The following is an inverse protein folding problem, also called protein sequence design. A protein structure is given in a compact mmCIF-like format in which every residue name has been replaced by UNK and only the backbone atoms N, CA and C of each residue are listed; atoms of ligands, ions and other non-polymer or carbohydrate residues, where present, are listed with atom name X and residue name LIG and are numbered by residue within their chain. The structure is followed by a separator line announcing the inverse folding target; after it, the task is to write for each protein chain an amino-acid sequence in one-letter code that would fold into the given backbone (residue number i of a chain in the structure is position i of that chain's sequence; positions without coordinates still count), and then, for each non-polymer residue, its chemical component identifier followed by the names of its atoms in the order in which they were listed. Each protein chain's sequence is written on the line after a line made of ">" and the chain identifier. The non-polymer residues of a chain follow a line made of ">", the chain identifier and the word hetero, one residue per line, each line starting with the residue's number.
data_IF_403096524102
#
_entry.id   IF_403096524102
#
_cell.length_a   1.000
_cell.length_b   1.000
_cell.length_c   1.000
_cell.angle_alpha   90.00
_cell.angle_beta   90.00
_cell.angle_gamma   90.00
#
_symmetry.space_group_name_H-M   'P 1'
#
loop_
_entity.id
_entity.type
_entity.pdbx_description
1 polymer ?
#
# COMPACT_ATOMS: atom_id res chain seq x y z
N UNK A 1 30.26 -46.07 -23.96
CA UNK A 1 30.04 -45.32 -22.86
C UNK A 1 29.16 -44.59 -23.21
N UNK A 2 28.17 -44.40 -21.92
CA UNK A 2 26.63 -43.66 -22.28
C UNK A 2 27.28 -42.16 -21.61
N UNK A 3 26.57 -41.41 -22.85
CA UNK A 3 26.19 -39.99 -23.19
C UNK A 3 24.88 -39.83 -23.21
N UNK A 4 24.15 -40.12 -22.29
CA UNK A 4 22.38 -40.24 -22.03
C UNK A 4 21.93 -38.64 -22.31
N UNK A 5 21.58 -38.13 -22.80
CA UNK A 5 21.38 -36.78 -23.55
C UNK A 5 20.00 -36.49 -22.43
N UNK A 6 20.60 -35.93 -21.04
CA UNK A 6 19.55 -35.42 -20.58
C UNK A 6 18.60 -33.84 -21.35
N UNK A 7 17.82 -34.43 -21.71
CA UNK A 7 16.53 -33.37 -22.66
C UNK A 7 16.23 -33.28 -20.69
N UNK A 8 16.11 -31.70 -20.55
CA UNK A 8 15.14 -31.05 -19.73
C UNK A 8 13.67 -31.11 -20.86
N UNK A 9 12.56 -32.13 -20.11
CA UNK A 9 11.33 -31.98 -20.46
C UNK A 9 10.83 -30.65 -19.95
N UNK A 10 10.76 -29.49 -20.74
CA UNK A 10 9.47 -28.59 -20.52
C UNK A 10 8.58 -29.10 -19.91
N UNK A 11 8.59 -28.74 -18.46
CA UNK A 11 6.76 -29.58 -17.99
C UNK A 11 6.10 -28.95 -19.14
N UNK A 12 4.99 -29.37 -20.30
CA UNK A 12 4.03 -28.68 -20.90
C UNK A 12 2.85 -28.46 -20.03
N UNK A 13 2.65 -27.46 -19.63
CA UNK A 13 1.22 -26.72 -18.60
C UNK A 13 0.15 -27.26 -19.73
N UNK A 14 -0.49 -28.31 -18.89
CA UNK A 14 -2.05 -28.49 -19.87
C UNK A 14 -2.67 -27.69 -19.85
N UNK A 15 -2.99 -26.78 -19.38
CA UNK A 15 -3.57 -25.59 -19.80
C UNK A 15 -3.11 -24.49 -19.60
N UNK A 16 -3.24 -23.51 -20.38
CA UNK A 16 -3.10 -22.12 -20.21
C UNK A 16 -4.28 -21.31 -19.53
N UNK A 17 -4.21 -20.40 -18.67
CA UNK A 17 -5.24 -19.90 -17.60
C UNK A 17 -5.00 -18.39 -17.77
N UNK A 18 -5.90 -17.35 -18.54
CA UNK A 18 -5.76 -15.81 -18.73
C UNK A 18 -7.17 -15.29 -18.06
N UNK A 19 -7.03 -14.16 -17.21
CA UNK A 19 -8.02 -13.17 -16.94
C UNK A 19 -7.67 -11.49 -17.71
N UNK A 20 -8.88 -11.40 -17.83
CA UNK A 20 -9.05 -10.38 -18.32
C UNK A 20 -10.27 -9.51 -17.62
N UNK A 21 -9.65 -8.31 -16.87
CA UNK A 21 -10.71 -7.38 -16.06
C UNK A 21 -11.31 -6.64 -17.26
N UNK A 22 -12.25 -6.03 -16.83
CA UNK A 22 -13.46 -5.28 -17.35
C UNK A 22 -13.16 -4.07 -16.22
N UNK A 23 -12.61 -2.74 -16.80
CA UNK A 23 -12.47 -1.12 -16.46
C UNK A 23 -11.14 -1.30 -16.30
N UNK A 24 -10.12 -2.29 -16.41
CA UNK A 24 -8.74 -2.35 -16.19
C UNK A 24 -8.52 -0.77 -15.97
N UNK A 25 -7.87 -0.20 -15.44
CA UNK A 25 -6.97 1.30 -15.43
C UNK A 25 -5.76 1.91 -15.99
N UNK A 26 -5.49 0.99 -16.52
CA UNK A 26 -3.88 0.19 -16.77
C UNK A 26 -2.95 -0.34 -15.79
N UNK A 27 -1.93 -0.39 -15.58
CA UNK A 27 -0.94 -1.47 -14.92
C UNK A 27 -0.34 -0.06 -13.93
N UNK A 28 -0.40 -0.54 -12.35
CA UNK A 28 0.33 0.35 -11.44
C UNK A 28 1.79 -0.84 -11.18
N UNK A 29 2.78 0.28 -10.71
CA UNK A 29 4.17 -0.69 -10.66
C UNK A 29 4.10 -0.93 -8.90
N UNK A 30 4.08 -2.07 -8.33
CA UNK A 30 4.33 -3.09 -6.89
C UNK A 30 5.93 -2.95 -6.96
N UNK A 31 7.07 -2.42 -5.59
CA UNK A 31 7.27 -3.49 -5.04
C UNK A 31 7.32 -4.37 -3.89
N UNK A 32 7.59 -5.51 -4.81
CA UNK A 32 7.59 -6.58 -3.21
C UNK A 32 8.96 -6.99 -3.06
N UNK A 33 9.45 -6.41 -1.71
CA UNK A 33 10.29 -6.96 -0.83
C UNK A 33 10.90 -7.66 -0.61
N UNK A 34 10.09 -8.62 -0.49
CA UNK A 34 9.98 -9.95 -0.04
C UNK A 34 10.91 -10.77 -1.23
N UNK A 35 10.63 -10.47 -2.44
CA UNK A 35 11.31 -11.64 -3.32
C UNK A 35 12.22 -11.14 -3.98
N UNK A 36 13.44 -9.99 -4.17
CA UNK A 36 14.16 -9.39 -4.74
C UNK A 36 13.55 -8.42 -5.64
N UNK A 37 14.35 -7.20 -5.87
CA UNK A 37 13.90 -6.29 -6.55
C UNK A 37 13.03 -6.02 -8.01
N UNK A 38 12.08 -6.99 -8.17
CA UNK A 38 11.43 -7.53 -9.05
C UNK A 38 10.19 -6.48 -8.84
N UNK A 39 10.45 -5.58 -9.19
CA UNK A 39 8.61 -4.56 -9.57
C UNK A 39 7.55 -5.21 -10.58
N UNK A 40 6.72 -5.53 -10.20
CA UNK A 40 6.11 -5.70 -11.12
C UNK A 40 5.01 -4.78 -11.44
N UNK A 41 4.05 -5.00 -12.65
CA UNK A 41 3.13 -4.38 -12.79
C UNK A 41 1.65 -5.21 -12.53
N UNK A 42 0.99 -4.61 -11.70
CA UNK A 42 -0.28 -5.38 -11.74
C UNK A 42 -1.59 -4.49 -12.16
N UNK A 43 -2.35 -5.47 -12.46
CA UNK A 43 -3.83 -4.63 -13.12
C UNK A 43 -4.58 -3.66 -12.09
N UNK A 44 -4.64 -1.88 -12.35
CA UNK A 44 -5.43 -1.49 -11.78
C UNK A 44 -6.62 -1.05 -11.33
N UNK A 45 -7.44 -1.48 -10.08
CA UNK A 45 -9.21 -1.08 -10.11
C UNK A 45 -9.42 -0.19 -9.90
N UNK A 46 -10.34 0.67 -9.50
CA UNK A 46 -11.03 1.62 -8.67
C UNK A 46 -11.54 0.44 -7.51
N UNK A 47 -11.48 0.80 -6.44
CA UNK A 47 -12.28 0.15 -5.33
C UNK A 47 -14.33 0.15 -5.27
N UNK A 48 -14.15 1.38 -5.75
CA UNK A 48 -15.60 1.67 -6.15
C UNK A 48 -16.50 1.31 -6.86
N UNK A 49 -15.68 0.18 -8.52
CA UNK A 49 -16.01 0.02 -9.58
C UNK A 49 -16.72 -1.58 -9.65
N UNK A 50 -17.45 -2.05 -10.28
CA UNK A 50 -17.54 -3.31 -10.48
C UNK A 50 -16.81 -3.97 -10.80
N UNK A 51 -16.40 -5.14 -9.91
CA UNK A 51 -15.53 -6.50 -10.54
C UNK A 51 -15.78 -7.50 -11.42
N UNK A 52 -15.21 -7.02 -12.66
CA UNK A 52 -16.21 -8.37 -13.60
C UNK A 52 -15.07 -8.41 -14.79
N UNK A 53 -15.53 -9.72 -15.72
CA UNK A 53 -14.07 -10.05 -16.05
C UNK A 53 -14.54 -11.64 -17.36
N UNK A 54 -13.75 -11.67 -17.54
CA UNK A 54 -13.65 -12.94 -18.60
C UNK A 54 -12.33 -13.82 -18.22
N UNK A 55 -12.53 -15.16 -18.21
CA UNK A 55 -11.56 -16.26 -17.83
C UNK A 55 -11.17 -16.41 -19.22
N UNK A 56 -10.04 -17.20 -19.63
CA UNK A 56 -9.98 -18.18 -20.79
C UNK A 56 -9.17 -19.29 -20.41
N UNK A 57 -9.56 -20.56 -20.36
CA UNK A 57 -8.96 -21.85 -20.37
C UNK A 57 -8.43 -21.97 -21.86
N UNK A 58 -7.16 -22.15 -22.13
CA UNK A 58 -6.69 -22.73 -23.12
C UNK A 58 -6.10 -24.32 -23.27
N UNK A 59 -6.67 -25.82 -23.53
CA UNK A 59 -5.95 -26.19 -23.32
C UNK A 59 -4.57 -26.95 -24.40
N UNK A 60 -3.61 -27.27 -24.06
CA UNK A 60 -2.51 -27.75 -24.72
C UNK A 60 -2.95 -28.40 -26.10
N UNK A 61 -2.49 -28.48 -27.14
CA UNK A 61 -3.09 -28.87 -28.67
C UNK A 61 -3.54 -30.38 -28.26
N UNK A 62 -4.85 -30.70 -28.43
CA UNK A 62 -5.50 -32.53 -28.58
C UNK A 62 -5.51 -32.59 -27.32
N UNK A 63 -4.92 -31.97 -26.09
CA UNK A 63 -5.46 -32.45 -24.53
C UNK A 63 -6.97 -32.00 -24.52
N UNK A 64 -7.72 -33.11 -23.87
CA UNK A 64 -8.80 -33.04 -23.19
C UNK A 64 -8.58 -33.06 -21.44
N UNK A 65 -9.22 -32.44 -20.93
CA UNK A 65 -8.82 -32.46 -19.21
C UNK A 65 -10.28 -32.75 -18.65
N UNK A 66 -10.43 -33.67 -17.78
CA UNK A 66 -11.29 -34.26 -17.12
C UNK A 66 -11.42 -33.78 -15.88
N UNK A 67 -11.99 -33.03 -15.27
CA UNK A 67 -12.30 -32.19 -13.58
C UNK A 67 -13.39 -32.18 -13.25
N UNK A 68 -12.93 -31.94 -11.96
CA UNK A 68 -14.42 -32.13 -10.78
C UNK A 68 -15.10 -30.79 -10.41
N UNK A 69 -14.93 -29.99 -11.13
CA UNK A 69 -15.11 -28.32 -11.32
C UNK A 69 -14.08 -27.05 -11.78
N UNK A 70 -14.53 -26.43 -12.09
CA UNK A 70 -13.63 -25.27 -12.64
C UNK A 70 -14.11 -23.92 -11.70
N UNK A 71 -13.56 -23.13 -10.69
CA UNK A 71 -13.86 -22.05 -9.53
C UNK A 71 -13.11 -20.79 -9.86
N UNK A 72 -13.56 -19.59 -10.04
CA UNK A 72 -13.07 -18.28 -9.57
C UNK A 72 -13.60 -18.12 -7.96
N UNK A 73 -11.81 -17.26 -7.59
CA UNK A 73 -12.35 -17.10 -5.98
C UNK A 73 -11.98 -15.67 -6.41
N UNK A 74 -12.52 -14.63 -5.74
CA UNK A 74 -11.71 -13.12 -5.30
C UNK A 74 -11.92 -13.25 -3.63
N UNK A 75 -10.83 -13.07 -3.64
CA UNK A 75 -9.77 -12.64 -1.95
C UNK A 75 -8.92 -11.60 -2.14
N UNK A 76 -9.35 -10.81 -0.59
CA UNK A 76 -8.84 -9.94 -0.44
C UNK A 76 -8.18 -10.07 1.25
N UNK A 77 -6.59 -10.20 1.29
CA UNK A 77 -5.92 -10.74 2.35
C UNK A 77 -4.95 -9.90 3.10
N UNK A 78 -4.78 -9.72 4.18
CA UNK A 78 -3.92 -9.41 4.98
C UNK A 78 -2.57 -10.15 5.19
N UNK A 79 -1.69 -9.96 5.06
CA UNK A 79 -0.41 -11.07 5.23
C UNK A 79 0.20 -9.99 6.10
N UNK A 80 0.73 -10.56 7.27
CA UNK A 80 1.61 -10.11 8.31
C UNK A 80 3.11 -10.68 8.39
N UNK A 81 4.32 -9.73 8.09
CA UNK A 81 5.81 -10.67 8.13
C UNK A 81 6.17 -10.46 9.49
N UNK A 82 7.10 -11.87 9.62
CA UNK A 82 7.33 -12.20 10.86
C UNK A 82 7.79 -13.56 10.96
N UNK A 83 8.22 -13.92 12.56
CA UNK A 83 8.74 -15.03 12.76
C UNK A 83 7.53 -16.28 12.88
N UNK A 84 5.96 -15.55 13.04
CA UNK A 84 4.93 -16.02 12.58
C UNK A 84 4.02 -15.47 11.47
N UNK A 85 4.45 -16.24 10.12
CA UNK A 85 3.75 -15.70 9.19
C UNK A 85 1.93 -15.36 9.24
N UNK A 86 1.51 -14.62 9.72
CA UNK A 86 0.13 -14.52 9.53
C UNK A 86 -0.70 -13.92 8.15
N UNK A 87 -1.98 -14.94 8.13
CA UNK A 87 -2.51 -14.72 6.35
C UNK A 87 -4.42 -14.64 7.16
N UNK A 88 -4.74 -13.60 7.20
CA UNK A 88 -6.04 -13.27 7.36
C UNK A 88 -7.10 -12.92 6.19
N UNK A 89 -8.20 -13.39 5.88
CA UNK A 89 -8.62 -13.43 4.53
C UNK A 89 -9.68 -12.42 4.88
N UNK A 90 -9.90 -11.29 4.60
CA UNK A 90 -11.14 -10.69 5.15
C UNK A 90 -11.99 -10.33 3.70
N UNK A 91 -11.96 -10.58 3.06
CA UNK A 91 -12.94 -11.16 1.97
C UNK A 91 -12.46 -12.65 1.36
N UNK A 92 -13.39 -13.31 1.21
CA UNK A 92 -13.22 -14.51 0.29
C UNK A 92 -14.67 -15.10 -0.70
N UNK A 93 -14.78 -15.24 -1.68
CA UNK A 93 -15.81 -14.94 -2.63
C UNK A 93 -15.67 -16.31 -3.46
N UNK A 94 -16.37 -17.03 -4.02
CA UNK A 94 -15.87 -17.99 -5.01
C UNK A 94 -17.41 -18.58 -5.43
N UNK A 95 -17.04 -18.38 -6.76
CA UNK A 95 -18.03 -18.53 -8.31
C UNK A 95 -17.55 -20.14 -9.04
N UNK A 96 -18.69 -21.13 -8.73
CA UNK A 96 -18.13 -21.90 -9.52
C UNK A 96 -18.89 -21.69 -10.94
N UNK A 97 -17.70 -21.87 -12.33
CA UNK A 97 -18.00 -21.93 -13.61
C UNK A 97 -18.24 -22.95 -14.39
N UNK A 98 -17.79 -24.40 -13.77
CA UNK A 98 -18.30 -25.37 -14.58
C UNK A 98 -18.27 -26.72 -13.02
N UNK A 99 -19.10 -27.42 -13.38
CA UNK A 99 -19.50 -28.53 -12.61
C UNK A 99 -18.48 -29.77 -12.96
N UNK A 100 -18.70 -30.87 -12.83
CA UNK A 100 -17.94 -32.29 -13.23
C UNK A 100 -17.99 -32.02 -14.21
N UNK A 101 -16.52 -32.16 -15.24
CA UNK A 101 -16.88 -32.33 -16.39
C UNK A 101 -15.83 -32.51 -17.40
N UNK A 102 -15.58 -31.84 -18.70
CA UNK A 102 -13.76 -32.39 -19.21
C UNK A 102 -14.39 -31.10 -20.40
N UNK A 103 -13.09 -30.23 -20.60
CA UNK A 103 -12.61 -28.92 -20.98
C UNK A 103 -11.83 -30.09 -22.27
N UNK A 104 -11.89 -28.99 -23.86
CA UNK A 104 -10.43 -29.49 -24.78
C UNK A 104 -10.74 -27.85 -25.55
N UNK A 105 -9.46 -27.72 -25.95
CA UNK A 105 -9.59 -26.17 -26.51
C UNK A 105 -9.40 -24.97 -25.86
N UNK A 106 -10.26 -24.16 -26.54
CA UNK A 106 -10.30 -22.42 -25.67
C UNK A 106 -11.89 -22.78 -24.98
N UNK A 107 -11.91 -22.52 -23.87
CA UNK A 107 -13.15 -22.45 -23.54
C UNK A 107 -13.38 -21.02 -22.27
N UNK A 108 -13.93 -19.98 -22.63
CA UNK A 108 -14.60 -19.30 -21.80
C UNK A 108 -15.22 -18.79 -21.12
N UNK A 109 -15.43 -18.56 -19.73
CA UNK A 109 -16.20 -18.25 -18.28
C UNK A 109 -16.26 -16.44 -18.23
N UNK A 110 -17.25 -16.23 -17.89
CA UNK A 110 -17.51 -15.09 -17.71
C UNK A 110 -17.81 -15.00 -15.76
N UNK A 111 -16.82 -13.62 -14.88
CA UNK A 111 -17.08 -13.66 -13.60
C UNK A 111 -17.62 -12.38 -13.32
N UNK A 112 -18.21 -12.11 -12.01
CA UNK A 112 -19.05 -10.96 -11.90
C UNK A 112 -18.94 -10.74 -9.82
N UNK A 113 -18.05 -10.21 -9.69
CA UNK A 113 -18.31 -9.75 -8.32
C UNK A 113 -18.26 -8.50 -8.08
N UNK A 114 -19.60 -8.10 -8.83
CA UNK A 114 -19.89 -6.34 -8.26
C UNK A 114 -20.87 -6.63 -7.05
N UNK A 115 -21.17 -7.25 -6.54
CA UNK A 115 -21.56 -7.07 -5.25
C UNK A 115 -20.87 -7.07 -3.82
N UNK A 116 -19.31 -7.42 -4.51
CA UNK A 116 -17.84 -7.20 -3.16
C UNK A 116 -17.77 -5.84 -3.18
N UNK A 117 -17.75 -5.63 -1.63
CA UNK A 117 -17.03 -4.29 -1.59
C UNK A 117 -15.42 -4.93 -1.52
N UNK A 118 -14.56 -3.58 -2.00
CA UNK A 118 -12.99 -4.03 -1.55
C UNK A 118 -13.23 -2.82 -0.70
N UNK A 119 -12.97 -3.18 0.48
CA UNK A 119 -12.88 -2.42 1.59
C UNK A 119 -11.89 -1.29 1.67
N UNK A 120 -10.47 -1.95 1.78
CA UNK A 120 -9.18 -1.04 1.94
C UNK A 120 -8.57 -1.09 0.44
N UNK A 121 -7.73 -0.23 0.57
CA UNK A 121 -6.33 0.00 -0.50
C UNK A 121 -5.59 -0.76 -0.63
N UNK A 122 -5.13 -1.50 -1.52
CA UNK A 122 -3.93 -2.24 -1.87
C UNK A 122 -3.06 -1.62 -1.00
N UNK A 123 -2.04 -2.40 0.09
CA UNK A 123 -0.74 -1.86 0.13
C UNK A 123 0.45 -3.04 0.76
N UNK A 124 1.28 -2.18 0.37
CA UNK A 124 2.45 -3.16 0.16
C UNK A 124 3.90 -2.47 1.49
N UNK A 125 3.67 -2.76 2.63
CA UNK A 125 4.49 -2.31 3.55
C UNK A 125 5.89 -2.92 3.99
N UNK A 126 6.76 -2.81 4.96
CA UNK A 126 7.53 -3.54 5.75
C UNK A 126 7.40 -4.80 6.41
N UNK A 127 6.12 -4.72 7.20
CA UNK A 127 5.69 -5.77 8.26
C UNK A 127 4.40 -6.22 7.60
N UNK A 128 3.33 -5.61 7.17
CA UNK A 128 2.39 -5.83 6.18
C UNK A 128 1.79 -6.00 5.11
N UNK A 129 1.63 -6.73 4.19
CA UNK A 129 0.82 -6.51 3.13
C UNK A 129 -0.56 -6.71 2.86
N UNK A 130 -1.19 -5.67 2.21
CA UNK A 130 -2.80 -5.84 2.11
C UNK A 130 -2.73 -5.76 0.37
N UNK A 131 -3.56 -7.49 -0.04
CA UNK A 131 -3.34 -7.34 -1.84
C UNK A 131 -4.82 -8.38 -1.55
N UNK A 132 -4.93 -8.06 -3.13
CA UNK A 132 -6.42 -8.70 -3.68
C UNK A 132 -5.95 -9.39 -5.15
N UNK A 133 -6.51 -10.76 -5.11
CA UNK A 133 -6.49 -11.52 -6.23
C UNK A 133 -7.32 -12.58 -6.57
N UNK A 134 -7.14 -12.38 -7.77
CA UNK A 134 -8.14 -13.77 -8.49
C UNK A 134 -7.74 -14.92 -8.55
N UNK A 135 -8.23 -15.92 -7.91
CA UNK A 135 -8.05 -17.62 -7.91
C UNK A 135 -8.77 -18.48 -9.16
N UNK A 136 -8.20 -18.50 -10.31
CA UNK A 136 -9.11 -19.57 -11.12
C UNK A 136 -8.42 -20.88 -11.04
N UNK A 137 -9.33 -22.03 -10.71
CA UNK A 137 -9.11 -23.93 -10.20
C UNK A 137 -9.35 -24.34 -11.02
N UNK A 138 -8.82 -25.42 -11.61
CA UNK A 138 -9.49 -26.57 -11.91
C UNK A 138 -8.79 -28.05 -11.16
N UNK A 139 -10.25 -28.49 -10.77
CA UNK A 139 -10.38 -28.92 -9.48
C UNK A 139 -9.82 -30.44 -10.74
N UNK A 140 -8.82 -31.52 -10.31
CA UNK A 140 -8.48 -32.46 -11.24
C UNK A 140 -8.19 -33.70 -10.11
N UNK A 141 -8.91 -35.10 -10.52
CA UNK A 141 -9.18 -36.09 -9.71
C UNK A 141 -7.94 -36.81 -9.30
N UNK A 142 -6.76 -37.09 -10.38
CA UNK A 142 -5.44 -37.84 -10.37
C UNK A 142 -4.53 -37.05 -10.26
N UNK A 143 -4.45 -36.00 -11.21
CA UNK A 143 -3.56 -34.61 -10.81
C UNK A 143 -3.63 -33.85 -10.41
N UNK A 144 -2.72 -33.24 -10.28
CA UNK A 144 -2.75 -32.15 -9.20
C UNK A 144 -3.41 -30.73 -9.83
N UNK A 145 -4.67 -29.94 -8.72
CA UNK A 145 -5.25 -29.21 -9.85
C UNK A 145 -4.55 -27.91 -10.10
N UNK A 146 -4.85 -27.58 -11.72
CA UNK A 146 -4.74 -26.37 -12.14
C UNK A 146 -4.77 -25.51 -11.35
N UNK A 147 -3.93 -24.31 -11.23
CA UNK A 147 -4.24 -23.12 -10.22
C UNK A 147 -3.26 -21.79 -11.08
N UNK A 148 -4.41 -20.19 -11.04
CA UNK A 148 -3.77 -19.29 -12.06
C UNK A 148 -4.29 -18.42 -10.87
N UNK A 149 -3.38 -17.69 -10.22
CA UNK A 149 -3.64 -16.45 -9.36
C UNK A 149 -3.17 -15.08 -10.34
N UNK A 150 -4.29 -14.17 -10.64
CA UNK A 150 -4.05 -13.05 -10.77
C UNK A 150 -3.61 -11.63 -9.79
N UNK A 151 -2.69 -11.44 -9.41
CA UNK A 151 -3.18 -10.32 -8.19
C UNK A 151 -3.44 -8.65 -9.33
N UNK A 152 -4.44 -8.21 -8.26
CA UNK A 152 -4.30 -6.75 -8.99
C UNK A 152 -4.47 -5.80 -7.39
N UNK A 153 -4.17 -4.23 -8.18
CA UNK A 153 -4.17 -2.99 -7.19
C UNK A 153 -5.59 -2.41 -7.35
N UNK A 154 -6.30 -2.42 -6.03
CA UNK A 154 -7.53 -1.22 -5.81
C UNK A 154 -6.92 -0.09 -4.80
N UNK A 155 -7.27 0.66 -5.42
CA UNK A 155 -6.85 2.30 -4.82
C UNK A 155 -8.19 2.72 -4.88
N UNK A 156 -8.47 3.56 -3.66
CA UNK A 156 -10.03 3.90 -3.12
C UNK A 156 -9.75 5.48 -3.27
N UNK A 157 -10.77 5.89 -4.07
CA UNK A 157 -10.82 7.85 -4.37
C UNK A 157 -11.37 8.11 -3.39
N UNK A 158 -11.18 9.31 -2.24
CA UNK A 158 -11.98 9.57 -1.55
C UNK A 158 -12.29 11.34 -1.90
N UNK A 159 -13.03 11.67 -1.47
CA UNK A 159 -13.91 12.98 -1.68
C UNK A 159 -12.85 14.29 -1.02
N UNK A 160 -12.59 15.08 -1.13
CA UNK A 160 -11.81 16.69 -0.50
C UNK A 160 -12.58 16.43 0.86
N UNK A 161 -12.01 16.34 2.16
CA UNK A 161 -12.48 16.51 3.30
C UNK A 161 -13.34 17.36 3.77
N UNK A 162 -14.69 17.95 3.82
CA UNK A 162 -15.32 19.03 4.27
C UNK A 162 -14.76 19.90 5.54
N UNK A 163 -13.98 19.41 6.42
CA UNK A 163 -13.94 20.33 7.12
C UNK A 163 -11.86 19.51 6.99
N UNK A 164 -11.16 20.93 6.76
CA UNK A 164 -9.16 20.91 7.18
C UNK A 164 -9.57 22.40 8.07
N UNK A 165 -8.66 21.78 9.15
CA UNK A 165 -8.42 22.69 10.36
C UNK A 165 -7.05 22.94 10.01
N UNK A 166 -6.75 24.12 10.46
CA UNK A 166 -5.32 24.37 10.55
C UNK A 166 -4.92 23.87 11.76
N UNK A 167 -3.37 23.67 11.88
CA UNK A 167 -2.66 22.88 12.72
C UNK A 167 -1.75 24.02 13.64
N UNK A 168 -1.23 23.73 14.74
CA UNK A 168 -0.81 24.93 15.39
C UNK A 168 0.51 23.98 16.20
N UNK A 169 1.37 23.91 15.75
CA UNK A 169 2.52 22.81 16.66
C UNK A 169 3.22 23.98 17.54
N UNK A 170 3.57 23.72 18.72
CA UNK A 170 4.14 24.41 19.37
C UNK A 170 5.25 24.11 19.81
N UNK A 171 6.54 24.30 20.08
CA UNK A 171 8.01 23.67 20.59
C UNK A 171 8.79 24.46 21.45
N UNK A 172 9.49 24.32 22.51
CA UNK A 172 9.94 25.03 23.31
C UNK A 172 10.14 24.71 24.79
N UNK A 173 10.87 25.38 25.53
CA UNK A 173 11.54 25.39 26.93
C UNK A 173 10.92 26.82 27.31
N UNK A 174 9.84 26.44 28.38
CA UNK A 174 9.21 27.65 29.04
C UNK A 174 10.70 28.98 29.25
N UNK A 175 10.69 30.16 28.76
CA UNK A 175 11.17 31.18 28.99
C UNK A 175 12.76 31.29 28.40
N UNK A 176 13.10 30.14 27.72
CA UNK A 176 14.08 29.75 27.38
C UNK A 176 13.52 29.99 25.51
N UNK A 177 13.22 29.02 25.01
CA UNK A 177 12.81 28.59 23.67
C UNK A 177 11.32 28.50 23.48
N UNK A 178 10.66 29.40 22.34
CA UNK A 178 9.27 28.89 21.91
C UNK A 178 8.90 28.99 20.48
N UNK A 179 8.92 28.48 19.92
CA UNK A 179 8.48 28.38 18.22
C UNK A 179 7.06 27.47 17.99
N UNK A 180 6.22 28.67 17.44
CA UNK A 180 4.78 28.16 16.22
C UNK A 180 5.38 28.04 15.27
N UNK A 181 4.57 26.53 14.83
CA UNK A 181 4.94 26.33 13.96
C UNK A 181 3.22 25.61 13.14
N UNK A 182 2.75 27.12 12.14
CA UNK A 182 1.64 26.85 11.83
C UNK A 182 1.10 26.46 10.27
N UNK A 183 0.52 25.19 9.80
CA UNK A 183 0.37 24.84 9.07
C UNK A 183 -1.25 24.98 8.28
N UNK A 184 -1.35 24.93 7.16
CA UNK A 184 -2.84 25.46 6.52
C UNK A 184 -4.04 24.53 6.77
N UNK A 185 -2.97 23.42 6.87
CA UNK A 185 -4.31 22.07 6.40
C UNK A 185 -3.76 20.75 7.40
N UNK A 186 -5.11 20.28 7.92
CA UNK A 186 -4.52 18.39 8.49
C UNK A 186 -4.87 17.48 7.91
N UNK A 187 -5.35 17.84 6.40
CA UNK A 187 -5.50 16.49 5.60
C UNK A 187 -5.16 17.01 4.23
N UNK A 188 -4.23 16.28 3.43
CA UNK A 188 -3.01 16.81 2.11
C UNK A 188 -3.54 15.37 1.63
N UNK A 189 -3.89 15.56 0.09
CA UNK A 189 -3.83 14.74 -0.99
C UNK A 189 -2.73 14.09 -1.15
N UNK A 190 -2.18 12.65 -2.12
CA UNK A 190 -0.91 12.68 -2.19
C UNK A 190 -0.04 13.21 -2.98
N UNK A 191 -0.13 14.17 -3.82
CA UNK A 191 0.02 14.95 -4.60
C UNK A 191 0.02 16.57 -4.23
N UNK A 192 -0.41 16.62 -2.93
CA UNK A 192 -0.57 18.01 -2.41
C UNK A 192 1.09 18.74 -2.01
N UNK A 193 0.46 20.30 -1.72
CA UNK A 193 1.60 20.72 -1.29
C UNK A 193 1.27 21.58 0.76
N UNK A 194 2.09 21.27 1.59
CA UNK A 194 1.96 21.22 2.57
C UNK A 194 2.80 22.53 2.88
N UNK A 195 2.04 23.91 3.16
CA UNK A 195 2.23 25.29 3.00
C UNK A 195 1.94 25.77 4.66
N UNK A 196 2.88 26.00 5.19
CA UNK A 196 3.31 26.72 6.63
C UNK A 196 3.85 27.62 6.91
N UNK A 197 3.78 28.01 8.22
CA UNK A 197 5.09 29.23 8.78
C UNK A 197 5.81 29.01 10.36
N UNK A 198 6.98 29.09 10.48
CA UNK A 198 7.57 29.05 11.62
C UNK A 198 7.51 30.38 12.04
N UNK A 199 6.99 30.62 13.45
CA UNK A 199 7.28 32.01 13.98
C UNK A 199 8.13 31.74 15.42
N UNK A 200 9.53 32.32 15.38
CA UNK A 200 10.22 32.53 16.70
C UNK A 200 9.64 33.00 17.64
N UNK A 201 9.08 32.82 18.66
CA UNK A 201 8.71 33.92 19.50
C UNK A 201 8.84 34.13 20.66
N UNK A 202 10.10 33.34 21.32
CA UNK A 202 11.15 33.25 22.24
C UNK A 202 12.81 32.76 21.77
N UNK A 203 13.60 33.23 21.85
CA UNK A 203 14.92 32.52 21.18
C UNK A 203 16.02 33.35 22.49
N UNK A 204 16.07 32.49 23.54
CA UNK A 204 17.13 33.00 24.20
C UNK A 204 18.25 31.94 23.92
N UNK A 205 17.68 30.47 24.07
CA UNK A 205 18.29 29.31 23.42
C UNK A 205 19.21 29.74 22.34
N UNK A 206 20.68 29.28 22.08
CA UNK A 206 21.53 29.33 20.94
C UNK A 206 20.54 28.18 19.92
N UNK A 207 19.85 28.43 19.04
CA UNK A 207 19.66 26.99 18.31
C UNK A 207 20.95 26.74 17.11
N UNK A 208 21.27 25.64 17.14
CA UNK A 208 22.54 25.66 15.98
C UNK A 208 21.87 24.73 14.93
N UNK A 209 20.69 24.09 14.65
CA UNK A 209 19.94 23.33 13.65
C UNK A 209 18.84 23.49 14.07
N UNK A 210 17.74 23.13 12.54
CA UNK A 210 16.48 22.96 12.35
C UNK A 210 16.18 22.39 11.81
N UNK A 211 15.44 21.07 11.68
CA UNK A 211 14.60 20.49 10.08
C UNK A 211 13.70 19.93 10.86
N UNK A 212 12.14 19.98 9.63
CA UNK A 212 11.14 19.76 9.67
C UNK A 212 11.35 17.84 8.52
N UNK A 213 10.74 16.87 9.08
CA UNK A 213 10.68 16.00 8.08
C UNK A 213 8.92 15.30 7.95
N UNK A 214 8.73 14.55 7.26
CA UNK A 214 7.39 13.78 7.50
C UNK A 214 7.72 12.17 7.53
N UNK A 215 7.35 11.79 8.65
CA UNK A 215 7.68 10.21 8.71
C UNK A 215 6.31 9.23 8.94
N UNK A 216 6.62 8.46 8.27
CA UNK A 216 5.67 7.05 7.93
C UNK A 216 6.12 6.24 9.20
N UNK A 217 5.00 6.17 9.84
CA UNK A 217 4.94 5.27 11.15
C UNK A 217 3.52 3.77 10.57
N UNK A 218 4.19 2.66 10.48
CA UNK A 218 3.63 1.30 9.87
C UNK A 218 3.42 0.71 11.56
N UNK A 219 2.04 0.54 12.11
CA UNK A 219 2.15 -0.30 13.02
C UNK A 219 1.25 -1.46 13.02
N UNK A 220 1.70 -2.71 13.24
CA UNK A 220 1.10 -4.07 13.08
C UNK A 220 0.59 -4.47 14.62
N UNK A 221 -0.30 -5.36 14.34
CA UNK A 221 -0.65 -6.16 15.71
C UNK A 221 -0.94 -7.27 16.10
N UNK A 222 0.07 -7.98 17.13
CA UNK A 222 -0.05 -9.45 16.77
C UNK A 222 0.00 -9.91 18.12
N UNK A 223 -1.07 -10.66 18.39
CA UNK A 223 -1.16 -11.64 19.63
C UNK A 223 -1.20 -10.73 20.61
N UNK A 224 -2.16 -9.55 20.95
CA UNK A 224 -1.78 -8.19 21.93
C UNK A 224 -0.27 -7.42 21.68
N UNK A 225 0.43 -8.18 20.95
CA UNK A 225 1.34 -6.87 21.00
C UNK A 225 1.61 -5.93 20.05
N UNK A 226 2.02 -4.69 19.70
CA UNK A 226 2.29 -3.58 18.60
C UNK A 226 3.19 -3.87 18.15
N UNK A 227 3.84 -3.78 17.22
CA UNK A 227 5.08 -3.89 16.48
C UNK A 227 5.20 -2.44 15.48
N UNK A 228 6.22 -1.43 15.61
CA UNK A 228 6.18 -0.18 14.60
C UNK A 228 7.18 0.06 14.29
N UNK A 229 7.31 0.35 12.62
CA UNK A 229 8.41 0.64 12.26
C UNK A 229 8.07 2.16 11.43
N UNK A 230 9.84 3.07 11.86
CA UNK A 230 9.22 4.62 11.40
C UNK A 230 10.03 4.85 10.21
N UNK A 231 9.58 5.27 9.34
CA UNK A 231 10.15 5.43 8.11
C UNK A 231 10.58 6.73 7.67
N UNK A 232 11.84 7.67 7.47
CA UNK A 232 11.47 8.93 7.22
C UNK A 232 11.89 9.20 5.63
N UNK A 233 10.41 9.99 5.46
CA UNK A 233 9.87 9.86 4.02
C UNK A 233 11.08 10.87 3.46
N UNK A 234 11.25 12.09 4.24
CA UNK A 234 11.52 13.48 3.46
C UNK A 234 12.10 14.13 4.62
N UNK A 235 13.54 14.82 4.53
CA UNK A 235 13.66 15.61 5.16
C UNK A 235 14.09 17.22 4.59
N UNK A 236 13.47 18.11 5.45
CA UNK A 236 13.71 19.69 4.80
C UNK A 236 14.43 20.47 6.06
N UNK A 237 15.95 20.64 5.83
CA UNK A 237 16.49 21.42 6.67
C UNK A 237 16.27 22.79 6.35
N UNK A 238 15.93 23.19 7.81
CA UNK A 238 14.62 24.76 7.68
C UNK A 238 15.82 25.74 7.75
N UNK A 239 16.87 26.06 8.56
CA UNK A 239 18.03 27.03 9.30
C UNK A 239 19.20 26.33 9.98
N UNK A 240 20.27 27.13 9.61
CA UNK A 240 21.17 26.76 10.04
C UNK A 240 22.16 28.00 10.50
N UNK A 241 22.05 28.52 12.05
CA UNK A 241 22.16 29.45 12.83
C UNK A 241 21.17 29.58 13.78
N UNK A 242 21.30 30.91 14.62
CA UNK A 242 20.76 31.46 15.95
C UNK A 242 19.73 32.48 14.82
N UNK A 243 18.20 32.11 15.23
CA UNK A 243 17.32 32.93 14.87
C UNK A 243 16.73 34.21 16.24
N UNK A 244 16.27 35.15 15.36
CA UNK A 244 15.82 36.60 16.34
C UNK A 244 14.20 35.88 16.86
N UNK A 245 14.01 36.44 17.82
CA UNK A 245 12.61 36.92 18.38
C UNK A 245 12.24 37.79 17.38
N UNK A 246 10.98 36.89 16.74
CA UNK A 246 9.93 37.13 16.37
C UNK A 246 10.10 37.32 14.45
N UNK A 247 10.93 36.37 13.83
CA UNK A 247 11.40 36.08 13.02
C UNK A 247 10.38 35.04 12.26
N UNK A 248 10.18 35.18 11.20
CA UNK A 248 8.99 34.13 10.42
C UNK A 248 9.44 33.73 9.15
N UNK A 249 9.74 32.63 9.09
CA UNK A 249 10.41 31.47 8.14
C UNK A 249 8.66 30.27 7.78
N UNK A 250 9.07 31.19 5.98
CA UNK A 250 7.92 30.24 5.52
C UNK A 250 8.16 29.02 5.25
N UNK A 251 7.17 27.96 5.09
CA UNK A 251 7.58 26.66 4.03
C UNK A 251 6.49 26.21 3.48
N UNK A 252 7.13 25.77 2.57
CA UNK A 252 6.63 25.06 1.55
C UNK A 252 7.35 23.66 1.05
N UNK A 253 6.48 22.44 1.42
CA UNK A 253 6.74 21.21 0.94
C UNK A 253 6.05 20.26 0.00
N UNK A 254 6.86 20.29 -1.37
CA UNK A 254 5.93 19.41 -1.98
C UNK A 254 5.78 17.91 -2.09
N UNK A 255 4.89 17.14 -1.52
CA UNK A 255 4.59 15.71 -1.57
C UNK A 255 4.02 14.59 -2.76
N UNK A 256 4.15 14.78 -3.66
CA UNK A 256 4.14 14.19 -4.91
C UNK A 256 4.73 13.65 -5.22
N UNK A 257 6.22 13.38 -4.87
CA UNK A 257 6.91 12.73 -5.56
C UNK A 257 7.48 11.73 -3.95
N UNK A 258 6.75 11.75 -3.20
CA UNK A 258 7.26 10.91 -2.32
C UNK A 258 6.52 9.37 -2.51
N UNK A 259 7.20 7.99 -2.06
CA UNK A 259 6.21 7.06 -1.77
C UNK A 259 5.50 7.23 -0.85
N UNK A 260 4.31 7.53 -0.54
CA UNK A 260 3.36 8.19 0.09
C UNK A 260 2.01 6.50 -0.20
N UNK A 261 1.50 6.75 0.70
CA UNK A 261 -0.10 5.85 0.26
C UNK A 261 -0.77 6.90 1.22
N UNK A 262 -2.33 6.63 1.66
CA UNK A 262 -3.20 7.03 2.12
C UNK A 262 -3.03 6.27 3.66
N UNK A 263 -3.45 7.40 4.22
CA UNK A 263 -3.46 7.13 6.28
C UNK A 263 -4.65 5.87 5.82
N UNK A 264 -3.38 4.75 6.44
CA UNK A 264 -4.77 3.75 7.37
C UNK A 264 -4.95 3.97 8.18
N UNK A 265 -5.96 4.65 8.88
CA UNK A 265 -6.70 3.81 10.24
C UNK A 265 -6.20 2.12 10.78
N UNK A 266 -6.41 2.01 12.33
CA UNK A 266 -6.30 0.69 12.30
C UNK A 266 -7.82 -0.27 11.57
N UNK A 267 -7.11 -0.96 10.93
CA UNK A 267 -7.39 -1.90 9.57
C UNK A 267 -7.68 -3.50 9.98
N UNK A 268 -8.95 -4.02 9.71
CA UNK A 268 -8.97 -4.98 10.82
C UNK A 268 -8.33 -5.28 11.56
N UNK A 269 -8.35 -4.53 12.62
CA UNK A 269 -7.53 -4.97 13.57
C UNK A 269 -6.22 -5.30 13.79
N UNK A 270 -5.08 -5.01 12.49
CA UNK A 270 -4.39 -6.35 12.46
C UNK A 270 -2.99 -4.87 12.04
N UNK A 271 -3.48 -3.52 11.19
CA UNK A 271 -2.22 -2.59 11.14
C UNK A 271 -2.64 -1.34 11.45
N UNK A 272 -1.83 -0.23 11.33
CA UNK A 272 -2.19 0.76 11.00
C UNK A 272 -1.11 2.02 10.44
N UNK A 273 -1.30 2.71 8.97
CA UNK A 273 0.07 3.66 8.84
C UNK A 273 -0.85 4.86 8.82
N UNK A 274 0.59 5.86 9.18
CA UNK A 274 0.13 7.15 9.70
C UNK A 274 1.41 8.10 9.56
N UNK A 275 1.25 8.94 8.85
CA UNK A 275 2.22 10.25 8.72
C UNK A 275 2.29 11.70 9.65
N UNK A 276 3.33 11.58 9.68
CA UNK A 276 3.51 12.57 10.92
C UNK A 276 4.50 13.60 10.17
N UNK A 277 4.44 15.00 11.13
CA UNK A 277 5.28 16.06 10.65
C UNK A 277 5.92 16.05 11.99
N UNK A 278 7.43 16.07 11.94
CA UNK A 278 8.65 16.11 12.93
C UNK A 278 8.94 17.05 12.97
N UNK A 279 9.08 18.15 13.47
CA UNK A 279 10.15 19.30 13.56
C UNK A 279 11.17 18.66 14.76
N UNK A 280 12.25 19.00 14.50
CA UNK A 280 13.21 18.82 15.17
C UNK A 280 14.69 20.15 15.50
N UNK A 281 14.97 20.11 16.82
CA UNK A 281 15.78 21.40 16.63
C UNK A 281 16.80 20.80 17.61
N UNK A 282 18.12 21.24 17.28
CA UNK A 282 19.31 21.45 18.01
C UNK A 282 20.16 22.39 18.45
N UNK A 283 20.33 22.53 19.70
CA UNK A 283 20.94 23.70 20.03
C UNK A 283 22.65 23.22 19.71
N UNK A 284 23.46 24.46 20.49
CA UNK A 284 24.77 24.46 20.78
C UNK A 284 25.29 23.23 21.39
N UNK A 285 24.49 22.87 22.61
CA UNK A 285 25.10 21.99 23.62
C UNK A 285 24.69 20.26 22.63
N UNK A 286 24.34 20.03 21.21
CA UNK A 286 23.43 18.61 20.92
C UNK A 286 22.45 18.38 21.67
N UNK A 287 22.09 19.26 22.49
CA UNK A 287 20.39 18.53 22.89
C UNK A 287 19.19 18.98 21.68
N UNK A 288 18.17 17.87 21.99
CA UNK A 288 17.60 17.45 21.24
C UNK A 288 16.04 17.93 21.45
N UNK A 289 15.55 18.93 20.56
CA UNK A 289 14.38 19.18 21.20
C UNK A 289 13.01 18.64 20.29
N UNK A 290 11.81 18.03 19.68
CA UNK A 290 11.47 17.84 19.03
C UNK A 290 9.74 17.62 19.22
N UNK A 291 8.72 17.61 18.07
CA UNK A 291 7.23 17.59 18.50
C UNK A 291 6.84 17.14 17.29
N UNK A 292 5.99 16.35 17.23
CA UNK A 292 5.18 15.86 16.30
C UNK A 292 3.87 15.36 16.41
N UNK A 293 2.99 15.73 15.03
CA UNK A 293 1.78 15.80 14.88
C UNK A 293 1.39 15.12 13.81
N UNK A 294 0.37 14.11 13.52
CA UNK A 294 0.02 13.62 12.82
C UNK A 294 -1.38 14.50 11.66
N UNK A 295 -0.40 14.15 10.59
CA UNK A 295 -1.39 14.51 9.40
C UNK A 295 -2.23 13.39 8.65
N UNK A 296 -3.22 13.73 8.09
CA UNK A 296 -3.92 12.54 7.21
C UNK A 296 -3.55 12.50 5.95
N UNK A 297 -3.07 11.85 4.78
CA UNK A 297 -3.10 11.38 3.86
C UNK A 297 -4.19 10.76 3.37
N UNK A 298 -4.93 11.11 1.98
CA UNK A 298 -6.17 10.65 1.22
C UNK A 298 -5.93 10.72 -0.63
N UNK A 299 -6.58 9.84 -1.09
CA UNK A 299 -6.20 9.49 -2.92
C UNK A 299 -7.24 10.48 -3.13
N UNK A 300 -6.89 11.47 -3.95
CA UNK A 300 -7.95 12.42 -4.75
C UNK A 300 -7.86 11.54 -6.27
N UNK A 301 -7.01 10.68 -7.08
CA UNK A 301 -6.66 10.55 -8.24
C UNK A 301 -6.43 9.20 -8.37
N UNK A 302 -6.34 8.06 -9.37
CA UNK A 302 -5.89 6.54 -9.54
C UNK A 302 -4.69 6.41 -9.76
N UNK A 303 -3.71 7.43 -10.60
CA UNK A 303 -2.58 7.54 -10.52
C UNK A 303 -2.12 8.53 -10.54
#
# INVERSE_FOLDING_TARGET
>A
MAGIMRRLRSIIQPATISIALEGENGKHRIKRASDGEDEVLLPLIDGREPLRGTITIQTASGQRIDHKGITCEFIGQIELFGEKQQKNNFVSVLNQLEDVGAIQGEQTYRFDFSQIRKQYETYYGTNVRLRYYIIVKIARSVMANIIHEQEIVVRLLEKEPQENKNIRMEVGVKGSLHIEFVYSRSKYHLSDVIIGKITFVECRLKVKYMEIAILKKETTYVEGQSYTDSDNLMKFEVMDGAPVKGEVIPIRMYIKNLDLTPTFPLTDSTFQVKYLLNIVIFDEEDRRYFKQQEITLWRKTLV
#
